data_IF_726687596588
#
_entry.id   IF_726687596588
#
_cell.length_a   1.000
_cell.length_b   1.000
_cell.length_c   1.000
_cell.angle_alpha   90.00
_cell.angle_beta   90.00
_cell.angle_gamma   90.00
#
_symmetry.space_group_name_H-M   'P 1'
#
loop_
_entity.id
_entity.type
_entity.pdbx_description
1 polymer ?
#
# COMPACT_ATOMS: atom_id res chain seq x y z
N UNK A 1 9.44 -18.19 17.88
CA UNK A 1 9.83 -18.45 16.18
C UNK A 1 8.79 -17.63 15.49
N UNK A 2 7.65 -16.96 16.17
CA UNK A 2 7.09 -15.54 15.27
C UNK A 2 8.58 -14.20 15.11
N UNK A 3 9.08 -14.11 15.77
CA UNK A 3 9.81 -12.77 15.68
C UNK A 3 11.32 -13.11 14.75
N UNK A 4 11.40 -14.36 14.17
CA UNK A 4 12.21 -14.86 12.89
C UNK A 4 11.40 -14.88 11.70
N UNK A 5 10.43 -15.12 11.60
CA UNK A 5 9.13 -15.25 10.66
C UNK A 5 9.53 -13.33 10.21
N UNK A 6 9.30 -12.61 11.43
CA UNK A 6 9.23 -11.23 11.12
C UNK A 6 9.86 -10.38 10.55
N UNK A 7 11.47 -10.87 10.52
CA UNK A 7 12.64 -10.19 10.38
C UNK A 7 12.58 -10.67 9.32
N UNK A 8 12.52 -12.08 8.66
CA UNK A 8 12.84 -12.28 7.81
C UNK A 8 11.81 -12.01 6.81
N UNK A 9 10.86 -11.85 6.97
CA UNK A 9 9.75 -10.98 6.38
C UNK A 9 10.14 -9.75 5.28
N UNK A 10 10.34 -8.78 6.66
CA UNK A 10 11.09 -7.48 6.34
C UNK A 10 12.08 -7.43 6.20
N UNK A 11 12.62 -8.15 6.52
CA UNK A 11 14.47 -8.12 5.66
C UNK A 11 14.45 -8.87 4.03
N UNK A 12 13.32 -9.13 3.93
CA UNK A 12 13.59 -10.02 2.41
C UNK A 12 14.21 -9.29 0.91
N UNK A 13 14.82 -8.41 1.18
CA UNK A 13 15.88 -8.36 -0.14
C UNK A 13 15.96 -9.84 -1.16
N UNK A 14 14.96 -10.75 -0.37
CA UNK A 14 15.51 -12.42 -1.28
C UNK A 14 14.56 -12.73 -2.03
N UNK A 15 14.92 -12.32 -3.48
CA UNK A 15 14.57 -12.82 -4.77
C UNK A 15 14.04 -14.39 -4.41
N UNK A 16 12.90 -14.40 -4.67
CA UNK A 16 12.38 -15.81 -4.34
C UNK A 16 12.55 -16.09 -5.88
N UNK A 17 13.66 -16.91 -6.79
CA UNK A 17 13.76 -17.47 -8.18
C UNK A 17 12.36 -18.20 -8.37
N UNK A 18 11.82 -19.23 -7.27
CA UNK A 18 10.89 -19.77 -7.72
C UNK A 18 9.68 -18.70 -7.93
N UNK A 19 9.38 -17.80 -7.59
CA UNK A 19 8.26 -16.90 -7.98
C UNK A 19 8.16 -16.09 -8.79
N UNK A 20 9.12 -16.01 -9.14
CA UNK A 20 9.58 -14.71 -10.23
C UNK A 20 8.67 -15.31 -11.33
N UNK A 21 8.33 -16.27 -11.88
CA UNK A 21 7.25 -16.39 -12.86
C UNK A 21 6.22 -15.71 -12.78
N UNK A 22 5.44 -16.29 -11.43
CA UNK A 22 4.31 -15.97 -10.55
C UNK A 22 4.56 -14.31 -10.55
N UNK A 23 4.97 -13.60 -9.92
CA UNK A 23 5.33 -12.25 -9.92
C UNK A 23 5.66 -11.83 -11.34
N UNK A 24 5.93 -12.22 -12.24
CA UNK A 24 5.73 -11.26 -13.62
C UNK A 24 4.19 -11.56 -14.42
N UNK A 25 3.76 -12.70 -14.13
CA UNK A 25 2.28 -13.03 -14.50
C UNK A 25 1.15 -12.05 -13.60
N UNK A 26 1.47 -12.26 -12.54
CA UNK A 26 1.12 -10.70 -11.49
C UNK A 26 1.26 -9.08 -12.10
N UNK A 27 2.11 -9.18 -12.52
CA UNK A 27 2.80 -7.92 -13.47
C UNK A 27 2.03 -7.53 -14.23
N UNK A 28 1.54 -8.52 -14.91
CA UNK A 28 0.91 -8.25 -16.46
C UNK A 28 -0.31 -8.29 -16.11
N UNK A 29 -1.32 -9.17 -14.94
CA UNK A 29 -2.32 -9.04 -14.63
C UNK A 29 -2.77 -7.26 -14.01
N UNK A 30 -1.94 -6.98 -13.45
CA UNK A 30 -1.54 -5.95 -12.63
C UNK A 30 -1.73 -4.45 -13.71
N UNK A 31 -0.84 -5.06 -14.85
CA UNK A 31 -1.03 -3.77 -15.56
C UNK A 31 -1.83 -3.86 -16.61
N UNK A 32 -2.59 -4.85 -17.02
CA UNK A 32 -3.83 -4.81 -17.43
C UNK A 32 -4.92 -4.26 -17.13
N UNK A 33 -4.77 -4.51 -15.87
CA UNK A 33 -5.81 -4.26 -14.71
C UNK A 33 -6.16 -2.51 -14.88
N UNK A 34 -4.92 -1.85 -14.48
CA UNK A 34 -4.63 -0.58 -14.95
C UNK A 34 -4.86 0.08 -15.92
N UNK A 35 -4.67 -0.63 -16.74
CA UNK A 35 -5.23 0.25 -18.30
C UNK A 35 -6.47 0.08 -18.59
N UNK A 36 -7.11 -0.95 -18.27
CA UNK A 36 -9.01 -0.73 -17.78
C UNK A 36 -9.09 -0.33 -16.47
N UNK A 37 -8.66 0.16 -16.06
CA UNK A 37 -8.88 1.14 -14.66
C UNK A 37 -9.66 2.19 -15.09
N UNK A 38 -11.21 2.37 -14.35
CA UNK A 38 -12.04 3.78 -14.80
C UNK A 38 -11.36 4.80 -14.52
N UNK A 39 -11.68 6.17 -15.30
CA UNK A 39 -10.64 7.04 -15.23
C UNK A 39 -11.53 7.62 -13.49
N UNK A 40 -10.68 8.44 -12.80
CA UNK A 40 -10.51 8.44 -11.44
C UNK A 40 -11.37 9.92 -11.69
N UNK A 41 -12.56 9.61 -10.88
CA UNK A 41 -13.88 10.18 -10.19
C UNK A 41 -13.38 11.76 -9.94
N UNK A 42 -14.08 12.80 -10.35
CA UNK A 42 -13.61 14.21 -9.30
C UNK A 42 -14.55 14.45 -8.25
N UNK A 43 -14.34 14.45 -7.44
CA UNK A 43 -15.00 14.93 -5.98
C UNK A 43 -14.99 16.08 -5.72
N UNK A 44 -16.16 16.72 -4.71
CA UNK A 44 -16.10 18.00 -4.91
C UNK A 44 -15.05 18.17 -3.55
N UNK A 45 -14.51 17.78 -3.26
CA UNK A 45 -14.01 17.75 -1.83
C UNK A 45 -12.50 17.54 -1.95
N UNK A 46 -11.60 17.57 -1.43
CA UNK A 46 -10.30 17.57 -1.22
C UNK A 46 -9.80 15.91 -0.74
N UNK A 47 -9.90 15.02 -1.59
CA UNK A 47 -9.39 13.69 -0.92
C UNK A 47 -8.43 12.56 -0.80
N UNK A 48 -7.73 12.09 0.40
CA UNK A 48 -6.27 11.57 0.67
C UNK A 48 -6.34 10.43 0.94
N UNK A 49 -5.99 9.24 -0.07
CA UNK A 49 -5.71 7.92 0.07
C UNK A 49 -4.53 7.54 0.77
N UNK A 50 -4.91 6.88 1.99
CA UNK A 50 -3.57 6.24 2.14
C UNK A 50 -3.59 4.80 2.12
N UNK A 51 -2.75 4.40 1.74
CA UNK A 51 -2.45 2.74 1.40
C UNK A 51 -0.96 2.07 1.06
N UNK A 52 -0.44 1.39 1.68
CA UNK A 52 1.20 0.72 1.64
C UNK A 52 1.03 -0.57 0.78
N UNK A 53 2.26 -0.61 -0.08
CA UNK A 53 2.89 -1.54 -0.95
C UNK A 53 2.93 -2.68 -0.63
N UNK A 54 3.17 -2.92 0.48
CA UNK A 54 3.22 -4.71 1.04
C UNK A 54 2.25 -5.34 1.91
N UNK A 55 2.30 -6.17 1.90
CA UNK A 55 1.10 -7.28 2.34
C UNK A 55 1.48 -7.40 4.14
N UNK A 56 0.81 -7.10 4.77
CA UNK A 56 1.39 -7.45 6.25
C UNK A 56 0.69 -5.68 7.11
N UNK A 57 1.36 -5.66 8.37
CA UNK A 57 0.92 -4.72 9.35
C UNK A 57 1.82 -3.42 9.41
N UNK A 58 1.79 -2.69 7.85
CA UNK A 58 2.58 -1.41 8.00
C UNK A 58 2.06 0.01 8.39
N UNK A 59 1.19 -0.60 9.67
CA UNK A 59 0.68 1.03 9.87
C UNK A 59 -0.08 2.07 9.12
N UNK A 60 -0.54 1.91 8.17
CA UNK A 60 -2.07 2.39 7.10
C UNK A 60 -2.75 2.94 8.23
N UNK A 61 -3.48 2.37 9.29
CA UNK A 61 -4.42 3.30 10.18
C UNK A 61 -3.93 4.16 11.30
N UNK A 62 -2.69 3.44 11.85
CA UNK A 62 -2.25 4.60 12.71
C UNK A 62 -1.63 5.56 11.68
N UNK A 63 -1.51 5.53 10.58
CA UNK A 63 -1.03 6.97 9.67
C UNK A 63 -2.43 7.64 9.62
N UNK A 64 -3.21 7.14 8.95
CA UNK A 64 -4.44 7.61 8.18
C UNK A 64 -4.90 8.18 9.39
N UNK A 65 -5.02 7.95 10.61
CA UNK A 65 -5.68 8.66 12.18
C UNK A 65 -4.68 10.01 12.46
N UNK A 66 -3.91 9.55 12.19
CA UNK A 66 -2.20 10.67 12.37
C UNK A 66 -2.98 12.02 11.31
N UNK A 67 -3.23 11.24 9.63
CA UNK A 67 -3.59 12.68 9.28
C UNK A 67 -4.67 13.60 9.36
N UNK A 68 -5.64 12.75 9.90
CA UNK A 68 -6.92 13.27 10.28
C UNK A 68 -7.25 14.33 11.32
N UNK A 69 -5.82 14.01 12.17
CA UNK A 69 -5.93 14.27 13.68
C UNK A 69 -4.75 15.89 12.94
N UNK A 70 -4.00 15.28 12.23
CA UNK A 70 -3.12 16.82 12.16
C UNK A 70 -4.27 18.20 10.91
N UNK A 71 -5.09 17.67 10.25
CA UNK A 71 -5.70 18.28 9.62
C UNK A 71 -7.21 18.98 10.54
N UNK A 72 -7.91 18.48 11.65
CA UNK A 72 -8.61 18.54 12.03
C UNK A 72 -7.87 19.70 13.29
N UNK A 73 -6.41 19.88 13.31
CA UNK A 73 -5.48 21.27 14.28
C UNK A 73 -5.23 21.77 13.42
N UNK A 74 -5.39 22.02 12.34
CA UNK A 74 -4.83 23.03 11.04
C UNK A 74 -6.38 23.88 10.71
N UNK A 75 -7.67 23.60 11.02
CA UNK A 75 -8.43 24.20 11.07
C UNK A 75 -9.13 24.85 12.40
N UNK A 76 -8.48 24.37 13.27
CA UNK A 76 -8.85 25.21 14.61
C UNK A 76 -7.70 26.42 14.66
N UNK A 77 -7.01 26.94 14.17
CA UNK A 77 -6.36 28.09 13.57
C UNK A 77 -6.63 29.25 12.82
#
# INVERSE_FOLDING_TARGET
MEQWLNRRWYESRRSFPGLAPLAWLYGIVEGRRRAWARPPERLAAPVIVVGNLTVGGTGKTPLAVWIAQALTRRERT
#
